data_IF_124957681631
#
_entry.id   IF_124957681631
#
_cell.length_a   1.000
_cell.length_b   1.000
_cell.length_c   1.000
_cell.angle_alpha   90.00
_cell.angle_beta   90.00
_cell.angle_gamma   90.00
#
_symmetry.space_group_name_H-M   'P 1'
#
loop_
_entity.id
_entity.type
_entity.pdbx_description
1 polymer ?
#
# COMPACT_ATOMS: atom_id res chain seq x y z
N UNK A 1 13.75 1.40 13.68
CA UNK A 1 14.50 0.49 13.64
C UNK A 1 15.28 -0.04 12.47
N UNK A 2 16.71 -0.29 12.18
CA UNK A 2 17.32 -0.67 11.28
C UNK A 2 16.71 -1.62 10.55
N UNK A 3 15.97 -1.83 9.21
CA UNK A 3 15.40 -2.91 8.29
C UNK A 3 16.84 -3.55 7.61
N UNK A 4 17.71 -3.19 6.98
CA UNK A 4 18.78 -3.40 6.26
C UNK A 4 19.88 -3.78 6.77
N UNK A 5 20.68 -4.41 7.08
CA UNK A 5 21.95 -3.94 7.74
C UNK A 5 23.35 -4.03 6.27
N UNK A 6 22.80 -4.50 4.85
CA UNK A 6 24.01 -4.27 4.00
C UNK A 6 23.75 -3.18 3.46
N UNK A 7 22.72 -2.39 3.36
CA UNK A 7 22.72 -1.09 2.82
C UNK A 7 22.23 0.31 3.64
N UNK A 8 22.53 -0.10 5.14
CA UNK A 8 22.50 0.48 6.13
C UNK A 8 20.97 1.53 6.55
N UNK A 9 19.96 0.60 6.12
CA UNK A 9 18.33 1.14 5.89
C UNK A 9 17.87 1.32 7.05
N UNK A 10 17.21 2.39 7.57
CA UNK A 10 16.04 2.44 8.68
C UNK A 10 14.92 2.31 8.25
N UNK A 11 13.67 1.84 9.12
CA UNK A 11 12.61 1.94 9.23
C UNK A 11 11.62 3.12 8.52
N UNK A 12 12.28 4.30 9.11
CA UNK A 12 11.90 5.75 8.68
C UNK A 12 12.07 6.18 7.37
N UNK A 13 13.61 5.62 7.15
CA UNK A 13 14.05 5.88 5.49
C UNK A 13 13.07 4.93 4.64
N UNK A 14 12.53 3.75 4.98
CA UNK A 14 11.97 3.08 4.07
C UNK A 14 10.53 3.94 3.98
N UNK A 15 10.11 4.66 5.27
CA UNK A 15 8.29 5.03 5.15
C UNK A 15 8.74 6.47 4.41
N UNK A 16 9.74 7.23 4.28
CA UNK A 16 9.89 8.72 3.78
C UNK A 16 10.22 8.52 1.66
N UNK A 17 10.23 6.77 1.66
CA UNK A 17 9.92 6.76 0.12
C UNK A 17 8.72 6.32 -0.32
N UNK A 18 7.78 6.55 0.61
CA UNK A 18 6.55 5.89 0.54
C UNK A 18 5.06 7.00 0.52
N UNK A 19 5.06 7.81 -0.95
CA UNK A 19 4.39 9.01 -1.13
C UNK A 19 3.17 8.77 -1.95
N UNK A 20 1.93 9.40 -1.52
CA UNK A 20 1.28 9.46 -2.79
C UNK A 20 1.72 9.82 -4.46
N UNK A 21 1.53 8.69 -5.71
CA UNK A 21 1.60 9.16 -6.55
C UNK A 21 2.30 8.00 -7.42
N UNK A 22 2.64 8.24 -8.66
CA UNK A 22 3.34 7.07 -9.70
C UNK A 22 4.58 6.74 -9.41
N UNK A 23 5.40 7.83 -8.63
CA UNK A 23 6.77 7.04 -8.01
C UNK A 23 6.82 6.47 -6.88
N UNK A 24 5.95 6.32 -6.01
CA UNK A 24 6.03 5.19 -4.89
C UNK A 24 6.50 4.15 -5.31
N UNK A 25 6.64 3.64 -4.51
CA UNK A 25 7.51 2.56 -4.70
C UNK A 25 6.62 1.35 -4.33
N UNK A 26 6.50 0.17 -5.21
CA UNK A 26 5.26 -0.41 -5.25
C UNK A 26 6.08 -2.02 -4.67
N UNK A 27 7.54 -2.08 -4.70
CA UNK A 27 8.18 -3.23 -4.56
C UNK A 27 9.10 -3.23 -3.51
N UNK A 28 10.18 -4.16 -2.95
CA UNK A 28 11.51 -3.71 -2.03
C UNK A 28 12.37 -3.47 -2.97
N UNK A 29 12.36 -4.05 -4.39
CA UNK A 29 13.42 -3.55 -4.74
C UNK A 29 13.70 -2.27 -5.48
N UNK A 30 12.05 -1.60 -5.32
CA UNK A 30 12.21 -0.17 -5.96
C UNK A 30 12.08 0.69 -4.48
N UNK A 31 12.04 0.34 -3.51
CA UNK A 31 12.45 1.27 -2.45
C UNK A 31 14.09 1.14 -2.01
N UNK A 32 14.75 -0.07 -2.58
CA UNK A 32 15.94 0.30 -2.38
C UNK A 32 16.70 1.39 -3.58
N UNK A 33 15.99 0.85 -4.79
CA UNK A 33 16.72 2.28 -5.63
C UNK A 33 16.32 3.73 -5.49
N UNK A 34 14.91 3.46 -4.99
CA UNK A 34 14.70 5.06 -4.55
C UNK A 34 15.31 5.47 -3.60
N UNK A 35 16.16 4.43 -2.47
CA UNK A 35 16.89 5.11 -1.38
C UNK A 35 18.58 5.30 -2.22
N UNK A 36 18.68 4.82 -3.61
CA UNK A 36 19.80 5.00 -4.03
C UNK A 36 21.09 4.00 -4.30
N UNK A 37 19.71 2.45 -3.48
CA UNK A 37 20.76 1.63 -3.41
C UNK A 37 20.69 0.56 -4.07
N UNK A 38 21.29 -0.93 -4.36
CA UNK A 38 20.75 -1.96 -5.36
C UNK A 38 20.84 -3.21 -3.72
N UNK A 39 19.77 -3.91 -4.33
CA UNK A 39 19.62 -5.19 -2.97
C UNK A 39 21.25 -6.27 -2.97
N UNK A 40 21.18 -6.33 -1.98
CA UNK A 40 22.22 -7.03 -1.89
C UNK A 40 21.88 -8.69 -1.12
N UNK A 41 22.17 -8.96 -0.19
CA UNK A 41 21.41 -10.36 0.47
C UNK A 41 20.06 -10.65 0.50
N UNK A 42 19.42 -9.76 0.20
CA UNK A 42 17.53 -9.89 0.34
C UNK A 42 17.00 -10.34 1.47
N UNK A 43 17.48 -10.48 2.48
CA UNK A 43 16.99 -10.68 3.99
C UNK A 43 16.03 -9.85 4.31
N UNK A 44 16.51 -8.63 4.62
CA UNK A 44 15.34 -7.06 4.51
C UNK A 44 14.23 -7.41 3.63
N UNK A 45 13.75 -8.08 2.50
CA UNK A 45 12.86 -8.03 1.54
C UNK A 45 11.81 -7.83 2.25
N UNK A 46 10.94 -9.25 3.06
CA UNK A 46 10.36 -9.48 3.78
C UNK A 46 9.77 -8.17 5.12
N UNK A 47 10.43 -7.83 5.44
CA UNK A 47 10.61 -6.46 6.79
C UNK A 47 10.01 -5.13 5.80
N UNK A 48 10.85 -5.21 4.56
CA UNK A 48 10.61 -4.04 4.12
C UNK A 48 8.84 -4.12 3.08
N UNK A 49 8.58 -4.90 2.92
CA UNK A 49 7.36 -5.40 2.41
C UNK A 49 5.95 -5.12 2.92
N UNK A 50 6.39 -5.60 4.31
CA UNK A 50 5.33 -5.44 5.68
C UNK A 50 5.73 -3.77 6.29
N UNK A 51 6.73 -2.82 6.09
CA UNK A 51 6.26 -1.64 6.09
C UNK A 51 5.68 -1.11 5.26
N UNK A 52 6.03 -1.44 3.78
CA UNK A 52 4.54 -0.46 2.73
C UNK A 52 3.21 -1.23 2.93
N UNK A 53 2.89 -2.44 3.46
CA UNK A 53 1.86 -2.73 3.62
C UNK A 53 1.14 -1.85 4.92
N UNK A 54 1.84 -2.05 5.69
CA UNK A 54 1.13 -0.98 6.93
C UNK A 54 1.27 0.39 6.86
N UNK A 55 1.98 1.01 5.49
CA UNK A 55 1.96 2.51 5.51
C UNK A 55 0.93 3.07 4.45
N UNK A 56 0.90 2.01 3.37
CA UNK A 56 -0.34 1.44 2.73
C UNK A 56 -2.15 1.66 3.68
N UNK A 57 -1.99 0.55 4.24
CA UNK A 57 -3.18 0.23 5.29
C UNK A 57 -3.35 1.78 5.95
N UNK A 58 -2.45 2.60 6.25
CA UNK A 58 -2.92 3.61 7.40
C UNK A 58 -3.31 4.59 6.44
N UNK A 59 -2.66 4.93 5.06
CA UNK A 59 -3.25 5.83 3.81
C UNK A 59 -4.08 5.13 3.46
N UNK A 60 -5.14 3.82 3.79
CA UNK A 60 -6.33 4.16 3.55
C UNK A 60 -7.08 4.54 4.44
N UNK A 61 -7.05 3.70 5.73
CA UNK A 61 -7.75 4.75 7.00
C UNK A 61 -7.78 6.14 7.24
N UNK A 62 -7.07 6.73 6.80
CA UNK A 62 -7.01 8.40 6.67
C UNK A 62 -7.63 8.85 5.30
N UNK A 63 -7.58 8.09 4.46
CA UNK A 63 -8.09 8.48 3.20
C UNK A 63 -9.50 7.84 2.57
N UNK A 64 -9.66 6.99 2.84
CA UNK A 64 -10.84 6.36 3.09
C UNK A 64 -12.12 7.28 3.17
N UNK A 65 -12.57 7.78 2.05
CA UNK A 65 -14.27 8.16 1.87
C UNK A 65 -14.90 6.85 1.82
N UNK A 66 -15.81 6.29 2.96
CA UNK A 66 -16.50 5.17 3.00
C UNK A 66 -17.39 5.54 2.25
N UNK A 67 -17.01 4.88 1.09
CA UNK A 67 -18.09 5.11 -0.36
C UNK A 67 -19.19 3.36 0.13
N UNK A 68 -20.40 3.92 -0.03
CA UNK A 68 -21.38 2.89 0.36
C UNK A 68 -22.49 2.99 -0.90
N UNK A 69 -23.31 2.01 -0.95
CA UNK A 69 -23.88 1.90 -2.07
C UNK A 69 -25.20 3.29 -1.81
N UNK A 70 -25.73 3.96 -0.52
CA UNK A 70 -26.08 4.54 -0.17
C UNK A 70 -25.92 6.25 -0.21
N UNK A 71 -24.34 6.54 -0.68
CA UNK A 71 -23.85 7.79 -0.46
C UNK A 71 -24.52 8.84 -1.78
N UNK A 72 -25.10 9.91 -1.47
CA UNK A 72 -25.41 11.02 -2.19
C UNK A 72 -24.64 11.53 -3.57
N UNK A 73 -23.47 10.53 -3.80
CA UNK A 73 -22.89 10.95 -4.89
C UNK A 73 -23.00 10.14 -6.22
N UNK A 74 -22.93 10.73 -7.04
CA UNK A 74 -23.47 10.33 -8.19
C UNK A 74 -22.11 9.50 -8.85
N UNK A 75 -21.78 8.76 -8.21
CA UNK A 75 -19.95 7.47 -8.32
C UNK A 75 -20.93 6.07 -8.92
N UNK A 76 -20.26 5.37 -9.63
CA UNK A 76 -20.01 4.38 -9.86
C UNK A 76 -20.53 3.47 -9.17
N UNK A 77 -19.74 3.44 -7.73
CA UNK A 77 -20.45 2.84 -6.61
C UNK A 77 -22.06 2.08 -6.53
N UNK A 78 -22.65 3.77 -6.63
CA UNK A 78 -24.13 3.87 -6.41
C UNK A 78 -24.82 2.73 -7.71
N UNK A 79 -24.32 2.83 -9.00
CA UNK A 79 -24.40 1.82 -10.09
C UNK A 79 -24.63 0.79 -10.27
N UNK A 80 -24.10 0.20 -9.15
CA UNK A 80 -23.64 -1.43 -8.76
C UNK A 80 -25.18 -1.43 -8.11
N UNK A 81 -25.93 -2.53 -9.01
CA UNK A 81 -27.19 -2.94 -8.62
C UNK A 81 -26.81 -4.44 -7.74
N UNK A 82 -27.45 -4.60 -6.24
CA UNK A 82 -27.04 -5.80 -5.91
C UNK A 82 -28.04 -7.14 -6.48
N UNK A 83 -27.52 -7.88 -7.68
CA UNK A 83 -28.18 -8.96 -8.03
C UNK A 83 -29.04 -9.53 -6.21
N UNK A 84 -30.12 -9.35 -6.38
CA UNK A 84 -31.22 -10.04 -5.45
C UNK A 84 -30.91 -11.58 -5.91
N UNK A 85 -31.09 -11.97 -4.35
CA UNK A 85 -31.04 -13.61 -3.96
C UNK A 85 -32.01 -13.75 -4.46
N UNK A 86 -32.39 -15.53 -5.22
CA UNK A 86 -33.50 -16.15 -5.83
C UNK A 86 -33.30 -17.00 -6.96
N UNK A 87 -32.84 -18.29 -5.76
CA UNK A 87 -33.13 -19.41 -6.45
C UNK A 87 -33.85 -20.43 -5.71
N UNK A 88 -35.31 -20.81 -5.67
CA UNK A 88 -35.67 -21.95 -4.79
C UNK A 88 -35.18 -23.08 -5.08
N UNK A 89 -35.96 -23.95 -4.12
CA UNK A 89 -35.46 -25.50 -4.03
C UNK A 89 -36.12 -26.01 -5.12
#
# INVERSE_FOLDING_TARGET
MIVCSCNVLSDNAVRACLHRGPDCPRTPAQVHACLGCSPKCGRCARTIRSIMENALQGALEEAGHACSATCASSCSLVKVQPAEEGIAA
#
